data_IF_696242451959
#
_entry.id   IF_696242451959
#
_cell.length_a   1.000
_cell.length_b   1.000
_cell.length_c   1.000
_cell.angle_alpha   90.00
_cell.angle_beta   90.00
_cell.angle_gamma   90.00
#
_symmetry.space_group_name_H-M   'P 1'
#
loop_
_entity.id
_entity.type
_entity.pdbx_description
1 polymer ?
#
# COMPACT_ATOMS: atom_id res chain seq x y z
N UNK A 1 4.12 14.30 -8.62
CA UNK A 1 3.13 14.72 -7.42
C UNK A 1 2.94 13.80 -6.03
N UNK A 2 3.87 13.56 -5.53
CA UNK A 2 4.00 12.96 -4.05
C UNK A 2 3.09 12.87 -3.42
N UNK A 3 1.67 12.06 -3.54
CA UNK A 3 0.87 11.70 -2.59
C UNK A 3 1.61 11.37 -1.74
N UNK A 4 1.95 11.84 -0.18
CA UNK A 4 2.17 11.61 0.77
C UNK A 4 1.21 11.17 1.40
N UNK A 5 0.85 9.78 1.73
CA UNK A 5 -0.27 9.07 2.43
C UNK A 5 -0.46 9.84 4.23
N UNK A 6 -1.82 10.52 4.60
CA UNK A 6 -1.53 11.07 5.78
C UNK A 6 -2.09 9.65 6.18
N UNK A 7 -1.98 9.82 7.68
CA UNK A 7 -2.54 8.62 8.60
C UNK A 7 -4.09 8.29 9.00
N UNK A 8 -4.54 9.38 8.66
CA UNK A 8 -6.04 9.54 8.22
C UNK A 8 -6.80 8.76 7.09
N UNK A 9 -5.96 8.44 6.30
CA UNK A 9 -6.14 7.70 4.86
C UNK A 9 -6.00 7.04 4.88
N UNK A 10 -5.52 5.94 5.68
CA UNK A 10 -4.77 4.65 5.77
C UNK A 10 -6.26 3.72 6.11
N UNK A 11 -6.17 2.40 5.14
CA UNK A 11 -6.96 1.42 5.24
C UNK A 11 -7.51 1.36 6.33
N UNK A 12 -8.27 0.16 6.71
CA UNK A 12 -8.89 -0.32 8.01
C UNK A 12 -7.87 -1.50 8.33
N UNK A 13 -7.71 -2.27 9.53
CA UNK A 13 -6.39 -3.50 9.89
C UNK A 13 -7.03 -4.21 8.43
N UNK A 14 -6.43 -5.26 8.26
CA UNK A 14 -6.73 -6.26 7.45
C UNK A 14 -7.69 -6.17 6.47
N UNK A 15 -7.51 -4.71 5.80
CA UNK A 15 -8.71 -4.31 4.42
C UNK A 15 -7.34 -4.60 3.24
N UNK A 16 -8.25 -5.29 2.41
CA UNK A 16 -7.87 -5.60 0.76
C UNK A 16 -7.59 -4.15 0.13
N UNK A 17 -6.46 -4.22 -0.49
CA UNK A 17 -6.13 -3.06 -1.06
C UNK A 17 -5.53 -3.59 -2.61
N UNK A 18 -5.49 -2.79 -3.14
CA UNK A 18 -4.74 -2.02 -4.69
C UNK A 18 -3.88 -1.34 -4.15
N UNK A 19 -2.36 -1.39 -4.42
CA UNK A 19 -1.34 0.07 -4.49
C UNK A 19 -0.03 -0.51 -5.48
N UNK A 20 -0.01 1.13 -5.83
CA UNK A 20 1.79 1.02 -6.11
C UNK A 20 2.37 1.70 -5.36
N UNK A 21 3.35 0.76 -5.89
CA UNK A 21 5.06 1.50 -4.82
C UNK A 21 5.78 2.44 -5.98
N UNK A 22 6.39 3.14 -5.03
CA UNK A 22 7.64 3.98 -6.04
C UNK A 22 8.24 3.91 -6.90
N UNK A 23 8.67 2.62 -7.33
CA UNK A 23 10.15 2.18 -7.82
C UNK A 23 8.61 1.81 -9.50
N UNK A 24 7.73 1.61 -9.10
CA UNK A 24 6.97 1.09 -10.16
C UNK A 24 6.10 2.05 -10.68
N UNK A 25 5.98 3.02 -10.21
CA UNK A 25 4.71 4.03 -10.67
C UNK A 25 5.00 4.45 -12.09
N UNK A 26 6.01 4.86 -12.48
CA UNK A 26 6.15 5.16 -14.31
C UNK A 26 5.40 4.44 -14.87
N UNK A 27 5.63 2.81 -14.43
CA UNK A 27 5.22 1.53 -15.24
C UNK A 27 4.12 1.23 -15.29
N UNK A 28 3.21 2.06 -14.39
CA UNK A 28 1.30 1.62 -14.03
C UNK A 28 1.59 0.70 -12.97
N UNK A 29 2.62 -0.32 -12.60
CA UNK A 29 2.44 -1.53 -12.32
C UNK A 29 1.59 -1.30 -10.61
N UNK A 30 0.94 -2.39 -10.29
CA UNK A 30 -0.25 -2.14 -9.41
C UNK A 30 -0.15 -3.91 -8.46
N UNK A 31 -0.32 -3.50 -7.48
CA UNK A 31 -0.24 -4.87 -6.72
C UNK A 31 -1.25 -4.67 -5.61
N UNK A 32 -2.17 -6.43 -5.23
CA UNK A 32 -3.07 -6.38 -4.42
C UNK A 32 -2.12 -7.28 -3.14
N UNK A 33 -2.76 -7.01 -2.00
CA UNK A 33 -2.14 -7.10 -0.66
C UNK A 33 -3.51 -6.66 0.51
N UNK A 34 -3.27 -7.06 1.52
CA UNK A 34 -3.94 -6.05 2.77
C UNK A 34 -2.97 -5.39 3.65
N UNK A 35 -3.81 -4.51 4.21
CA UNK A 35 -3.00 -3.68 5.15
C UNK A 35 -2.63 -4.35 6.16
N UNK A 36 -1.63 -4.59 7.09
CA UNK A 36 -1.53 -4.31 8.65
C UNK A 36 -1.14 -3.43 9.13
N UNK A 37 -2.10 -2.59 9.97
CA UNK A 37 -1.93 -1.38 10.97
C UNK A 37 -0.57 -1.91 12.33
N UNK A 38 -0.79 -2.78 12.67
CA UNK A 38 0.14 -2.68 13.65
C UNK A 38 2.10 -2.61 13.25
N UNK A 39 1.87 -3.09 11.78
CA UNK A 39 3.59 -2.89 11.22
C UNK A 39 3.47 -1.86 9.91
N UNK A 40 2.26 -0.83 9.91
CA UNK A 40 1.96 0.06 8.88
C UNK A 40 2.88 -0.23 7.53
N UNK A 41 2.16 -1.73 7.04
CA UNK A 41 2.86 -2.34 5.88
C UNK A 41 1.56 -2.77 4.73
N UNK A 42 1.85 -2.87 3.66
CA UNK A 42 1.32 -3.13 2.59
C UNK A 42 1.87 -4.68 2.52
N UNK A 43 1.01 -5.93 2.76
CA UNK A 43 1.24 -7.14 3.12
C UNK A 43 0.62 -8.03 1.52
N UNK A 44 1.37 -8.59 0.39
CA UNK A 44 1.25 -8.85 -0.69
C UNK A 44 1.12 -10.62 -0.64
N UNK A 45 2.22 -11.26 -0.05
CA UNK A 45 2.37 -12.56 0.75
C UNK A 45 2.81 -12.62 1.98
N UNK A 46 3.33 -13.80 2.41
CA UNK A 46 4.03 -14.32 3.69
C UNK A 46 5.62 -13.59 3.62
N UNK A 47 6.17 -13.45 2.10
CA UNK A 47 7.38 -13.07 1.78
C UNK A 47 7.49 -11.94 0.89
N UNK A 48 6.43 -11.05 0.92
CA UNK A 48 6.61 -9.90 0.46
C UNK A 48 5.53 -8.70 1.09
N UNK A 49 6.43 -7.98 0.86
CA UNK A 49 5.54 -6.73 1.89
C UNK A 49 6.53 -5.10 1.69
N UNK A 50 5.61 -4.11 1.96
CA UNK A 50 6.28 -2.63 1.37
C UNK A 50 5.64 -2.11 2.68
N UNK A 51 6.61 -1.17 3.09
CA UNK A 51 6.15 -0.16 3.98
C UNK A 51 5.83 0.95 3.43
N UNK A 52 4.73 1.36 4.05
CA UNK A 52 4.03 2.45 3.71
C UNK A 52 4.36 3.88 3.44
N UNK A 53 4.82 4.03 4.53
CA UNK A 53 5.99 5.74 4.84
C UNK A 53 6.78 6.00 3.66
N UNK A 54 7.49 4.65 3.07
CA UNK A 54 8.71 5.02 2.10
C UNK A 54 8.75 4.28 0.76
N UNK A 55 7.50 3.41 0.70
CA UNK A 55 7.63 2.45 -0.57
C UNK A 55 6.22 2.81 -1.54
N UNK A 56 5.02 2.73 -0.74
CA UNK A 56 3.71 3.36 -1.21
C UNK A 56 3.35 4.90 -1.64
N UNK A 57 3.05 4.95 -3.05
CA UNK A 57 2.77 6.22 -3.38
C UNK A 57 0.88 6.65 -4.25
N UNK A 58 -0.03 5.06 -3.63
CA UNK A 58 -1.12 5.33 -3.76
C UNK A 58 -1.87 3.61 -3.73
N UNK A 59 -2.85 3.78 -2.96
CA UNK A 59 -3.77 2.48 -2.86
C UNK A 59 -4.98 2.94 -3.08
N UNK A 60 -6.36 2.09 -3.16
CA UNK A 60 -7.30 2.08 -3.12
C UNK A 60 -8.22 0.98 -3.14
N UNK A 61 -9.40 0.76 -1.80
CA UNK A 61 -10.20 -0.26 -1.49
C UNK A 61 -10.50 -1.29 -2.71
N UNK A 62 -10.06 -2.94 -2.61
CA UNK A 62 -10.70 -3.69 -3.53
C UNK A 62 -11.93 -4.37 -2.13
N UNK A 63 -13.05 -4.59 -2.93
CA UNK A 63 -14.26 -4.90 -2.94
C UNK A 63 -14.25 -6.53 -2.94
#
# INVERSE_FOLDING_TARGET
>A
MEIKLDHKSLPADKQRVRFQVVMEELYGIWHEGVYVADEDIFRVDDEVWYDIWSEIVRWEPID
#
